data_IF_379989424121
#
_entry.id   IF_379989424121
#
_cell.length_a   1.000
_cell.length_b   1.000
_cell.length_c   1.000
_cell.angle_alpha   90.00
_cell.angle_beta   90.00
_cell.angle_gamma   90.00
#
_symmetry.space_group_name_H-M   'P 1'
#
loop_
_entity.id
_entity.type
_entity.pdbx_description
1 polymer ?
#
# COMPACT_ATOMS: atom_id res chain seq x y z
N UNK A 1 -24.45 47.38 -27.80
CA UNK A 1 -23.67 47.17 -26.78
C UNK A 1 -24.76 46.62 -25.73
N UNK A 2 -24.87 45.65 -25.54
CA UNK A 2 -25.56 45.05 -24.62
C UNK A 2 -25.19 43.23 -24.19
N UNK A 3 -23.82 43.29 -23.53
CA UNK A 3 -24.15 42.23 -23.18
C UNK A 3 -24.24 42.13 -21.73
N UNK A 4 -25.21 40.68 -21.78
CA UNK A 4 -25.75 39.99 -20.61
C UNK A 4 -24.43 39.40 -20.04
N UNK A 5 -24.45 39.50 -18.61
CA UNK A 5 -23.10 38.96 -17.37
C UNK A 5 -23.86 37.42 -17.12
N UNK A 6 -24.40 36.52 -17.44
CA UNK A 6 -24.54 35.54 -17.05
C UNK A 6 -23.75 34.81 -16.10
N UNK A 7 -24.28 35.39 -14.71
CA UNK A 7 -23.29 34.76 -13.52
C UNK A 7 -23.71 33.14 -13.65
N UNK A 8 -23.42 32.00 -14.50
CA UNK A 8 -23.20 30.86 -14.38
C UNK A 8 -21.96 30.84 -15.45
N UNK A 9 -20.66 30.45 -14.58
CA UNK A 9 -19.14 30.13 -14.87
C UNK A 9 -18.76 29.73 -13.54
N UNK A 10 -18.93 27.98 -13.08
CA UNK A 10 -18.43 27.73 -11.69
C UNK A 10 -16.77 27.51 -11.56
N UNK A 11 -16.83 28.17 -10.36
CA UNK A 11 -15.83 28.75 -9.80
C UNK A 11 -15.02 26.70 -10.00
N UNK A 12 -13.95 26.52 -10.50
CA UNK A 12 -13.21 25.36 -10.40
C UNK A 12 -13.46 25.27 -8.68
N UNK A 13 -13.89 24.29 -8.08
CA UNK A 13 -13.01 23.98 -6.55
C UNK A 13 -12.14 23.39 -6.76
N UNK A 14 -11.18 24.37 -6.50
CA UNK A 14 -10.07 23.93 -6.09
C UNK A 14 -9.64 23.04 -5.24
N UNK A 15 -9.87 21.67 -5.48
CA UNK A 15 -9.22 20.74 -4.52
C UNK A 15 -8.49 21.19 -3.68
N UNK A 16 -7.75 21.33 -2.76
CA UNK A 16 -7.07 22.26 -2.30
C UNK A 16 -6.77 20.61 -0.92
N UNK A 17 -6.22 19.89 -2.01
CA UNK A 17 -5.96 18.41 -1.36
C UNK A 17 -5.05 17.64 -2.32
N UNK A 18 -4.12 18.38 -2.45
CA UNK A 18 -2.40 17.59 -2.57
C UNK A 18 -2.30 16.79 -1.40
N UNK A 19 -3.27 16.48 -0.80
CA UNK A 19 -3.11 15.56 0.36
C UNK A 19 -1.43 14.80 0.29
N UNK A 20 -0.29 15.29 1.42
CA UNK A 20 0.75 14.42 1.36
C UNK A 20 0.87 13.00 1.36
N UNK A 21 -0.02 12.35 0.95
CA UNK A 21 -0.26 11.09 0.75
C UNK A 21 -0.05 10.27 -0.44
N UNK A 22 0.27 10.78 -1.44
CA UNK A 22 1.42 10.15 -2.13
C UNK A 22 3.08 10.33 -1.52
N UNK A 23 2.88 9.39 -0.49
CA UNK A 23 4.25 8.63 -0.20
C UNK A 23 5.04 7.93 -1.10
N UNK A 24 6.40 7.68 -1.44
CA UNK A 24 6.28 6.65 -2.30
C UNK A 24 6.09 5.54 -1.90
N UNK A 25 4.79 4.72 -2.06
CA UNK A 25 4.62 3.51 -1.35
C UNK A 25 4.88 2.33 -1.94
N UNK A 26 5.76 2.92 -3.39
CA UNK A 26 6.47 1.92 -3.80
C UNK A 26 7.78 1.68 -3.53
N UNK A 27 8.31 2.43 -3.12
CA UNK A 27 9.93 2.46 -3.14
C UNK A 27 10.29 1.68 -1.89
N UNK A 28 9.44 1.85 -0.66
CA UNK A 28 10.15 0.77 0.38
C UNK A 28 9.78 -0.46 0.63
N UNK A 29 8.56 -1.43 0.06
CA UNK A 29 8.03 -2.88 -0.52
C UNK A 29 9.27 -2.88 -1.33
N UNK A 30 9.19 -2.60 -2.05
CA UNK A 30 10.24 -2.84 -3.57
C UNK A 30 12.05 -2.98 -2.77
N UNK A 31 12.23 -2.54 -1.97
CA UNK A 31 13.54 -2.28 -1.48
C UNK A 31 14.00 -3.52 -0.94
N UNK A 32 12.62 -3.43 0.18
CA UNK A 32 13.27 -4.41 1.11
C UNK A 32 12.99 -6.17 0.79
N UNK A 33 11.93 -6.26 -0.62
CA UNK A 33 12.48 -7.41 -0.44
C UNK A 33 13.01 -8.14 -1.80
N UNK A 34 14.01 -6.86 -2.53
CA UNK A 34 15.12 -7.04 -3.17
C UNK A 34 16.25 -7.31 -2.24
N UNK A 35 16.30 -6.45 -0.82
CA UNK A 35 17.47 -7.00 -0.03
C UNK A 35 17.00 -8.50 0.47
N UNK A 36 16.20 -8.69 0.90
CA UNK A 36 15.54 -9.72 1.37
C UNK A 36 16.10 -11.10 0.79
N UNK A 37 15.72 -11.27 -0.91
CA UNK A 37 16.07 -12.28 -1.68
C UNK A 37 17.51 -12.34 -1.86
N UNK A 38 18.13 -10.80 -1.71
CA UNK A 38 19.33 -11.42 -2.20
C UNK A 38 20.59 -11.87 -0.99
N UNK A 39 20.41 -11.31 0.03
CA UNK A 39 20.27 -11.69 1.05
C UNK A 39 20.20 -13.15 1.55
N UNK A 40 19.16 -13.85 1.70
CA UNK A 40 18.38 -14.95 1.68
C UNK A 40 19.38 -15.91 0.69
N UNK A 41 19.24 -15.38 -0.75
CA UNK A 41 20.55 -16.41 -2.03
C UNK A 41 22.22 -16.52 -1.39
N UNK A 42 22.77 -15.16 -0.67
CA UNK A 42 24.51 -15.57 -0.60
C UNK A 42 24.06 -16.12 0.44
N UNK A 43 23.23 -16.04 1.72
CA UNK A 43 23.92 -17.18 2.56
C UNK A 43 23.49 -18.68 2.41
N UNK A 44 22.65 -18.97 1.54
CA UNK A 44 22.28 -20.51 1.35
C UNK A 44 23.94 -20.70 0.15
N UNK A 45 24.39 -19.99 -0.49
CA UNK A 45 25.23 -19.98 -1.71
C UNK A 45 26.72 -20.45 -0.49
N UNK A 46 26.95 -19.43 0.68
CA UNK A 46 27.68 -19.59 1.65
C UNK A 46 28.18 -21.00 2.60
N UNK A 47 26.58 -21.29 2.98
CA UNK A 47 26.65 -22.28 3.53
C UNK A 47 26.61 -23.70 3.12
N UNK A 48 26.06 -23.81 1.25
CA UNK A 48 26.31 -24.91 0.72
C UNK A 48 27.89 -24.70 0.62
N UNK A 49 28.53 -23.83 0.20
CA UNK A 49 30.11 -23.75 -0.34
C UNK A 49 30.96 -24.33 1.05
N UNK A 50 30.56 -23.72 2.15
CA UNK A 50 31.09 -24.07 3.72
C UNK A 50 30.81 -25.47 3.75
N UNK A 51 29.72 -25.58 4.13
CA UNK A 51 29.13 -26.94 4.52
C UNK A 51 29.99 -28.23 3.45
N UNK A 52 29.91 -28.11 2.08
CA UNK A 52 30.75 -29.20 1.22
C UNK A 52 32.50 -28.68 1.51
N UNK A 53 32.85 -28.12 1.50
CA UNK A 53 34.44 -27.70 2.01
C UNK A 53 34.87 -28.55 3.47
N UNK A 54 33.87 -28.27 4.51
CA UNK A 54 34.24 -28.76 5.73
C UNK A 54 34.00 -29.97 5.68
N UNK A 55 33.09 -30.61 5.27
CA UNK A 55 32.66 -32.11 5.32
C UNK A 55 34.08 -32.87 4.41
N UNK A 56 34.34 -32.27 3.23
CA UNK A 56 35.15 -33.00 2.67
C UNK A 56 36.11 -32.83 3.40
N UNK A 57 37.28 -31.65 4.13
CA UNK A 57 37.94 -31.54 4.43
C UNK A 57 38.42 -32.41 6.06
N UNK A 58 37.34 -32.38 6.84
CA UNK A 58 37.17 -33.05 8.15
C UNK A 58 36.71 -34.18 7.87
N UNK A 59 35.83 -35.07 6.96
CA UNK A 59 35.55 -36.25 6.74
C UNK A 59 36.46 -37.48 5.70
N UNK A 60 36.29 -36.49 4.53
CA UNK A 60 36.32 -37.42 3.39
C UNK A 60 37.70 -37.24 3.19
N UNK A 61 38.70 -36.52 3.06
CA UNK A 61 39.91 -36.37 2.89
C UNK A 61 40.53 -37.13 3.77
N UNK A 62 40.44 -37.31 5.16
CA UNK A 62 40.97 -38.11 6.58
C UNK A 62 40.35 -39.28 6.12
N UNK A 63 39.70 -39.72 5.95
CA UNK A 63 39.11 -41.04 5.55
C UNK A 63 40.44 -41.62 4.29
N UNK A 64 40.38 -40.86 3.39
CA UNK A 64 41.46 -41.37 2.07
C UNK A 64 42.45 -41.60 2.59
N UNK A 65 43.04 -40.94 3.60
CA UNK A 65 44.51 -40.71 3.75
C UNK A 65 44.79 -41.77 4.90
N UNK A 66 43.73 -41.75 5.68
CA UNK A 66 43.83 -43.26 6.54
C UNK A 66 43.55 -44.65 5.85
N UNK A 67 43.15 -45.09 4.54
CA UNK A 67 43.19 -45.83 3.66
C UNK A 67 43.79 -45.94 2.71
N UNK A 68 45.19 -44.91 2.23
CA UNK A 68 46.47 -45.10 2.00
C UNK A 68 47.30 -45.40 2.78
N UNK A 69 47.82 -44.96 4.07
CA UNK A 69 48.47 -45.05 5.02
C UNK A 69 47.98 -46.61 5.91
N UNK A 70 47.13 -46.66 5.17
CA UNK A 70 46.64 -48.47 5.82
C UNK A 70 47.17 -49.57 4.89
N UNK A 71 47.10 -48.96 3.33
CA UNK A 71 46.86 -50.05 2.52
C UNK A 71 48.51 -50.11 2.50
N UNK A 72 49.56 -48.80 2.16
CA UNK A 72 50.79 -48.91 2.48
C UNK A 72 51.62 -49.38 3.53
N UNK A 73 50.98 -49.45 4.31
CA UNK A 73 51.41 -50.88 5.59
C UNK A 73 51.12 -51.99 5.33
N UNK A 74 50.07 -52.55 4.79
CA UNK A 74 49.56 -53.62 4.30
C UNK A 74 51.08 -54.13 3.18
N UNK A 75 51.31 -53.25 2.09
CA UNK A 75 52.20 -53.37 1.40
C UNK A 75 53.84 -54.12 2.37
N UNK A 76 54.39 -53.27 2.90
CA UNK A 76 55.18 -53.35 3.35
C UNK A 76 55.48 -54.40 4.58
N UNK A 77 54.27 -54.51 5.38
CA UNK A 77 53.98 -56.32 5.85
C UNK A 77 54.01 -56.95 4.74
N UNK A 78 53.86 -57.07 4.00
CA UNK A 78 53.67 -58.26 3.08
C UNK A 78 54.87 -58.59 2.37
N UNK A 79 55.73 -57.54 2.09
CA UNK A 79 57.34 -58.03 1.79
C UNK A 79 58.24 -57.87 2.91
N UNK A 80 58.09 -57.47 3.96
CA UNK A 80 59.13 -57.92 5.27
C UNK A 80 58.66 -59.69 5.47
N UNK A 81 57.29 -60.03 5.58
CA UNK A 81 57.00 -61.59 5.70
C UNK A 81 57.26 -61.97 4.48
N UNK A 82 57.17 -61.80 3.39
CA UNK A 82 57.95 -62.39 2.65
C UNK A 82 59.40 -62.62 2.51
N UNK A 83 60.13 -61.97 3.07
CA UNK A 83 61.31 -61.71 3.48
C UNK A 83 62.37 -62.92 4.67
N UNK A 84 60.80 -63.31 5.20
CA UNK A 84 61.26 -63.93 6.76
C UNK A 84 61.70 -65.46 6.23
N UNK A 85 62.33 -66.07 7.16
CA UNK A 85 62.36 -67.57 7.03
C UNK A 85 61.44 -68.41 7.87
N UNK A 86 60.99 -69.51 7.12
CA UNK A 86 59.87 -70.30 7.36
C UNK A 86 60.31 -71.01 8.85
N UNK A 87 59.40 -71.13 9.55
CA UNK A 87 59.81 -71.41 11.39
C UNK A 87 59.10 -72.79 11.05
N UNK A 88 59.81 -74.12 11.22
CA UNK A 88 59.40 -75.32 11.25
C UNK A 88 58.42 -75.81 11.99
N UNK A 89 57.42 -76.52 11.90
CA UNK A 89 55.99 -76.99 12.59
C UNK A 89 56.57 -77.69 14.06
N UNK A 90 56.09 -77.24 15.11
CA UNK A 90 56.82 -78.23 16.22
C UNK A 90 55.36 -79.54 16.57
N UNK A 91 56.08 -80.60 16.58
CA UNK A 91 55.59 -81.85 17.16
C UNK A 91 54.34 -81.93 18.47
N UNK A 92 53.93 -82.54 18.58
CA UNK A 92 52.82 -82.96 19.73
C UNK A 92 53.07 -83.41 20.79
N UNK A 93 53.22 -83.27 22.24
CA UNK A 93 53.63 -84.54 23.46
C UNK A 93 52.33 -84.74 23.49
N UNK A 94 52.49 -86.22 23.64
CA UNK A 94 51.36 -87.29 23.88
C UNK A 94 51.77 -87.53 25.72
N UNK A 95 50.12 -88.29 26.37
CA UNK A 95 49.93 -89.07 27.14
C UNK A 95 50.24 -88.96 28.68
N UNK A 96 49.22 -89.29 29.56
CA UNK A 96 47.88 -89.83 29.79
C UNK A 96 47.32 -89.66 31.64
N UNK A 97 46.21 -89.55 31.32
CA UNK A 97 45.20 -90.12 32.36
C UNK A 97 43.53 -89.52 32.50
N UNK A 98 42.86 -90.32 31.59
CA UNK A 98 41.96 -91.20 32.03
C UNK A 98 41.07 -90.28 33.45
N UNK A 99 39.35 -90.49 33.42
CA UNK A 99 38.08 -91.38 32.44
C UNK A 99 37.08 -90.51 32.64
N UNK A 100 36.10 -90.07 31.87
CA UNK A 100 34.35 -90.96 32.13
C UNK A 100 33.54 -90.33 31.28
N UNK A 101 32.83 -90.93 30.38
CA UNK A 101 31.72 -91.35 29.95
C UNK A 101 30.86 -90.60 29.31
N UNK A 102 30.29 -90.17 28.13
CA UNK A 102 29.30 -91.29 27.46
C UNK A 102 28.67 -90.42 26.33
N UNK A 103 28.43 -91.52 25.23
CA UNK A 103 27.19 -91.40 24.24
C UNK A 103 27.31 -90.58 23.10
N UNK A 104 27.47 -91.12 21.95
CA UNK A 104 26.80 -90.92 20.40
C UNK A 104 25.08 -91.04 20.30
N UNK A 105 24.86 -91.02 19.51
CA UNK A 105 24.89 -90.83 17.90
C UNK A 105 23.84 -89.94 16.57
N UNK A 106 25.12 -89.91 15.68
CA UNK A 106 24.68 -90.35 14.48
C UNK A 106 23.04 -89.02 13.79
N UNK A 107 23.35 -88.68 12.54
CA UNK A 107 23.12 -89.26 11.30
C UNK A 107 23.31 -88.68 9.92
N UNK A 108 22.57 -90.07 9.04
CA UNK A 108 23.08 -89.58 7.79
C UNK A 108 23.01 -88.64 6.03
N UNK A 109 23.95 -88.89 5.59
CA UNK A 109 23.24 -89.13 4.38
C UNK A 109 23.79 -87.57 3.22
N UNK A 110 24.59 -87.55 2.34
CA UNK A 110 23.95 -88.26 0.88
C UNK A 110 24.71 -88.01 -0.33
N UNK A 111 25.63 -88.17 -0.89
CA UNK A 111 26.12 -88.11 -2.36
C UNK A 111 26.75 -87.18 -3.17
N UNK A 112 27.94 -87.53 -4.21
CA UNK A 112 27.88 -86.84 -5.40
C UNK A 112 26.88 -86.76 -6.11
N UNK A 113 27.79 -85.88 -7.00
CA UNK A 113 28.97 -86.88 -8.48
C UNK A 113 29.13 -85.35 -9.60
N UNK A 114 30.08 -86.23 -10.34
CA UNK A 114 31.11 -84.72 -11.20
C UNK A 114 30.53 -84.86 -12.70
N UNK A 115 31.00 -83.89 -13.74
CA UNK A 115 30.95 -84.14 -14.99
C UNK A 115 32.28 -82.96 -15.63
N UNK A 116 33.51 -83.53 -16.16
CA UNK A 116 34.27 -83.90 -17.18
C UNK A 116 33.83 -82.61 -18.51
N UNK A 117 35.56 -82.33 -19.31
CA UNK A 117 36.02 -81.15 -19.84
C UNK A 117 35.73 -80.90 -21.31
N UNK A 118 35.57 -80.30 -22.30
CA UNK A 118 37.23 -80.68 -22.28
C UNK A 118 37.91 -79.65 -23.17
N UNK A 119 39.40 -80.14 -23.68
CA UNK A 119 40.30 -79.39 -24.02
C UNK A 119 40.28 -79.05 -25.69
N UNK A 120 41.08 -78.50 -26.24
CA UNK A 120 41.80 -77.93 -27.53
C UNK A 120 43.05 -76.72 -27.12
N UNK A 121 44.21 -76.68 -27.53
CA UNK A 121 45.39 -77.82 -28.63
C UNK A 121 46.15 -77.18 -28.73
N UNK A 122 47.53 -77.95 -28.70
CA UNK A 122 49.09 -77.57 -29.15
C UNK A 122 49.41 -76.73 -30.62
N UNK A 123 50.73 -76.14 -30.74
CA UNK A 123 50.90 -75.82 -31.51
C UNK A 123 52.77 -76.10 -31.46
N UNK A 124 53.22 -76.62 -32.52
CA UNK A 124 54.59 -77.45 -32.69
C UNK A 124 55.93 -75.97 -32.58
N UNK A 125 56.50 -77.23 -32.45
CA UNK A 125 57.98 -76.73 -32.42
C UNK A 125 58.24 -75.64 -33.64
N UNK A 126 59.53 -74.22 -33.64
CA UNK A 126 60.95 -75.16 -34.43
C UNK A 126 62.32 -74.29 -33.91
N UNK A 127 63.25 -75.29 -33.78
CA UNK A 127 65.16 -75.33 -33.40
C UNK A 127 65.02 -74.16 -34.40
N UNK A 128 66.56 -73.68 -34.15
CA UNK A 128 67.85 -74.37 -35.06
C UNK A 128 69.25 -74.54 -33.92
N UNK A 129 69.88 -75.20 -34.42
CA UNK A 129 71.14 -75.73 -33.68
C UNK A 129 72.31 -75.20 -33.83
N UNK A 130 73.39 -75.11 -32.64
CA UNK A 130 74.47 -74.91 -33.05
C UNK A 130 75.36 -75.06 -31.55
N UNK A 131 76.50 -75.88 -31.88
CA UNK A 131 77.63 -75.82 -31.38
C UNK A 131 78.07 -75.86 -29.50
N UNK A 132 78.30 -76.55 -29.09
CA UNK A 132 79.52 -76.91 -28.10
C UNK A 132 80.99 -76.36 -28.32
N UNK A 133 81.66 -75.74 -27.20
CA UNK A 133 82.74 -76.86 -26.77
C UNK A 133 83.08 -76.61 -25.12
N UNK A 134 82.37 -77.90 -23.90
CA UNK A 134 83.55 -78.37 -23.43
C UNK A 134 83.85 -77.96 -21.91
N UNK A 135 83.22 -78.08 -20.91
CA UNK A 135 83.86 -78.50 -19.79
C UNK A 135 83.56 -79.56 -18.64
N UNK A 136 84.48 -80.65 -18.23
CA UNK A 136 84.14 -81.50 -17.25
C UNK A 136 84.19 -80.97 -15.71
N UNK A 137 82.77 -81.31 -15.54
CA UNK A 137 82.60 -81.75 -13.94
C UNK A 137 81.66 -83.24 -13.59
N UNK A 138 82.29 -83.81 -12.67
CA UNK A 138 81.34 -84.92 -12.22
C UNK A 138 80.02 -84.53 -11.75
N UNK A 139 79.05 -85.28 -11.63
CA UNK A 139 78.16 -85.59 -10.98
C UNK A 139 77.97 -86.16 -9.59
N UNK A 140 78.55 -85.48 -8.31
CA UNK A 140 78.55 -86.08 -6.75
C UNK A 140 77.01 -86.40 -6.66
N UNK A 141 76.72 -87.85 -6.27
CA UNK A 141 75.53 -87.92 -5.47
C UNK A 141 75.09 -87.48 -4.19
N UNK A 142 73.98 -87.18 -3.92
CA UNK A 142 73.43 -86.25 -2.62
C UNK A 142 72.65 -84.74 -3.43
N UNK A 143 71.81 -84.70 -3.06
CA UNK A 143 70.69 -85.23 -2.70
C UNK A 143 69.32 -84.98 -3.14
N UNK A 144 68.37 -85.49 -3.47
CA UNK A 144 66.99 -85.16 -2.93
C UNK A 144 66.32 -84.33 -2.55
N UNK A 145 67.16 -83.76 -1.52
CA UNK A 145 67.17 -82.84 -1.02
C UNK A 145 67.29 -81.40 -0.89
N UNK A 146 68.57 -81.30 -1.87
CA UNK A 146 68.92 -79.63 -2.38
C UNK A 146 67.73 -79.79 -3.48
N UNK A 147 67.56 -79.93 -4.41
CA UNK A 147 66.61 -80.15 -5.74
C UNK A 147 64.98 -79.89 -4.58
N UNK A 148 64.56 -80.42 -3.88
CA UNK A 148 63.22 -79.68 -2.79
C UNK A 148 63.47 -78.36 -2.29
N UNK A 149 64.91 -78.19 -1.88
CA UNK A 149 65.40 -76.65 -1.49
C UNK A 149 65.17 -75.66 -2.21
N UNK A 150 65.50 -76.26 -3.73
CA UNK A 150 65.45 -75.21 -5.01
C UNK A 150 63.79 -74.88 -5.06
N UNK A 151 63.34 -76.19 -5.05
CA UNK A 151 61.95 -76.28 -5.45
C UNK A 151 60.91 -75.23 -4.40
N UNK A 152 61.26 -75.52 -3.51
CA UNK A 152 60.88 -75.07 -2.25
C UNK A 152 60.89 -72.99 -2.32
N UNK A 153 62.41 -72.97 -2.76
CA UNK A 153 62.66 -71.24 -2.88
C UNK A 153 62.20 -70.63 -4.37
N UNK A 154 61.87 -71.59 -5.23
CA UNK A 154 61.34 -70.92 -6.41
C UNK A 154 59.53 -71.54 -6.17
N UNK A 155 59.06 -71.89 -5.18
CA UNK A 155 57.58 -72.18 -4.73
C UNK A 155 57.36 -70.61 -4.10
N UNK A 156 58.88 -70.43 -3.08
CA UNK A 156 58.26 -69.38 -2.16
C UNK A 156 58.17 -67.93 -3.01
N UNK A 157 59.72 -67.58 -4.11
CA UNK A 157 59.51 -66.44 -4.62
C UNK A 157 57.98 -66.14 -5.65
N UNK A 158 58.10 -67.29 -5.72
CA UNK A 158 56.32 -67.07 -6.86
C UNK A 158 55.36 -67.18 -6.17
N UNK A 159 55.16 -67.20 -4.72
CA UNK A 159 54.00 -66.42 -3.65
C UNK A 159 54.11 -65.37 -3.44
N UNK A 160 55.86 -64.83 -2.84
CA UNK A 160 56.16 -63.71 -2.74
C UNK A 160 55.71 -62.79 -4.19
N UNK A 161 56.14 -62.76 -5.44
CA UNK A 161 55.60 -62.30 -6.50
C UNK A 161 54.15 -62.11 -6.47
N UNK A 162 53.56 -63.31 -6.31
CA UNK A 162 51.80 -63.26 -6.62
C UNK A 162 51.16 -62.17 -4.90
N UNK A 163 52.00 -62.20 -4.10
CA UNK A 163 51.31 -61.55 -2.94
C UNK A 163 52.09 -59.54 -3.32
N UNK A 164 53.04 -59.63 -3.97
CA UNK A 164 53.44 -57.94 -4.35
C UNK A 164 52.26 -58.29 -5.59
N UNK A 165 52.44 -58.59 -6.52
CA UNK A 165 51.45 -58.41 -7.67
C UNK A 165 49.83 -58.15 -6.91
N UNK A 166 49.41 -58.92 -6.05
CA UNK A 166 47.97 -58.77 -5.59
C UNK A 166 47.92 -57.15 -4.44
N UNK A 167 48.86 -57.27 -3.63
CA UNK A 167 48.59 -55.94 -3.02
C UNK A 167 49.43 -54.51 -3.11
N UNK A 168 50.30 -54.08 -4.84
CA UNK A 168 50.52 -53.26 -5.07
C UNK A 168 49.73 -52.46 -6.15
N UNK A 169 48.87 -52.94 -6.85
CA UNK A 169 47.63 -52.18 -7.52
C UNK A 169 46.42 -51.68 -6.46
N UNK A 170 46.23 -52.24 -5.28
CA UNK A 170 45.24 -51.69 -3.97
C UNK A 170 45.90 -50.38 -3.75
N UNK A 171 47.43 -50.81 -3.68
CA UNK A 171 47.90 -49.82 -3.11
C UNK A 171 47.79 -48.12 -3.98
N UNK A 172 48.24 -48.41 -5.50
CA UNK A 172 48.35 -47.68 -6.45
C UNK A 172 46.65 -46.66 -6.56
N UNK A 173 45.61 -47.90 -6.49
CA UNK A 173 44.68 -46.76 -6.75
C UNK A 173 43.86 -46.35 -5.49
N UNK A 174 44.99 -46.47 -4.24
CA UNK A 174 44.15 -45.78 -2.96
C UNK A 174 45.01 -44.68 -2.81
N UNK A 175 46.33 -44.43 -3.70
CA UNK A 175 47.06 -43.37 -3.94
C UNK A 175 46.62 -42.42 -5.28
N UNK A 176 46.03 -42.89 -5.98
CA UNK A 176 45.41 -42.72 -7.27
C UNK A 176 43.94 -41.71 -6.36
N UNK A 177 43.48 -42.52 -5.68
CA UNK A 177 42.02 -41.64 -4.97
C UNK A 177 42.40 -40.75 -3.81
N UNK A 178 43.32 -41.09 -3.11
CA UNK A 178 43.95 -39.81 -1.97
C UNK A 178 44.04 -38.37 -3.06
N UNK A 179 44.82 -38.31 -3.71
CA UNK A 179 45.63 -37.28 -4.64
C UNK A 179 44.30 -36.91 -5.38
N UNK A 180 42.88 -37.52 -5.95
CA UNK A 180 42.14 -37.16 -6.62
C UNK A 180 41.18 -35.85 -5.35
N UNK A 181 41.66 -36.63 -3.87
CA UNK A 181 40.39 -35.74 -3.19
C UNK A 181 41.74 -34.99 -2.26
N UNK A 182 42.79 -34.50 -2.90
CA UNK A 182 43.18 -33.59 -2.57
C UNK A 182 43.06 -32.46 -3.54
N UNK A 183 43.29 -32.53 -5.08
CA UNK A 183 42.84 -32.03 -5.64
C UNK A 183 41.64 -31.53 -5.62
N UNK A 184 40.21 -32.07 -5.17
CA UNK A 184 39.20 -31.93 -5.46
C UNK A 184 39.10 -30.78 -3.89
N UNK A 185 39.38 -31.06 -2.38
CA UNK A 185 39.53 -30.63 -2.01
C UNK A 185 39.91 -28.91 -2.24
N UNK A 186 40.93 -28.66 -2.95
CA UNK A 186 41.59 -27.47 -3.36
C UNK A 186 40.28 -27.04 -4.40
N UNK A 187 39.72 -27.73 -5.01
CA UNK A 187 38.65 -27.40 -6.13
C UNK A 187 37.99 -26.77 -5.20
N UNK A 188 36.87 -27.52 -4.17
CA UNK A 188 36.33 -27.12 -2.89
C UNK A 188 36.47 -25.82 -2.49
N UNK A 189 37.81 -25.39 -1.89
CA UNK A 189 38.08 -23.91 -1.48
C UNK A 189 38.24 -23.09 -2.48
N UNK A 190 38.73 -23.01 -3.44
CA UNK A 190 38.47 -22.13 -4.66
C UNK A 190 37.16 -21.96 -4.83
N UNK A 191 36.30 -22.87 -4.80
CA UNK A 191 34.45 -22.47 -5.29
C UNK A 191 34.07 -21.80 -3.93
N UNK A 192 34.52 -21.65 -2.49
CA UNK A 192 34.27 -21.29 -1.52
C UNK A 192 34.77 -19.58 -1.59
N UNK A 193 36.16 -19.64 -2.35
CA UNK A 193 36.75 -17.78 -2.26
C UNK A 193 35.95 -17.19 -3.19
N UNK A 194 35.43 -17.81 -4.45
CA UNK A 194 34.85 -17.72 -5.59
C UNK A 194 33.21 -17.15 -5.43
N UNK A 195 32.56 -18.01 -4.38
CA UNK A 195 31.43 -17.78 -3.84
C UNK A 195 30.96 -16.90 -2.45
N UNK A 196 32.01 -16.43 -2.03
CA UNK A 196 32.50 -14.83 -0.84
C UNK A 196 32.46 -13.99 -1.78
N UNK A 197 33.99 -13.57 -2.78
CA UNK A 197 33.78 -13.12 -3.53
C UNK A 197 32.67 -12.21 -4.23
N UNK A 198 31.72 -13.41 -4.97
CA UNK A 198 30.52 -13.13 -5.22
C UNK A 198 29.71 -12.42 -4.46
N UNK A 199 29.44 -13.20 -3.40
CA UNK A 199 28.62 -12.35 -2.19
C UNK A 199 29.21 -10.92 -1.84
N UNK A 200 30.12 -10.49 -1.80
CA UNK A 200 30.48 -9.23 -1.40
C UNK A 200 30.34 -8.59 -2.84
N UNK A 201 30.66 -8.72 -4.06
CA UNK A 201 30.21 -7.70 -5.12
C UNK A 201 28.88 -7.81 -5.67
N UNK A 202 28.04 -8.37 -5.09
CA UNK A 202 26.52 -8.42 -4.72
C UNK A 202 26.30 -7.57 -3.95
N UNK A 203 26.43 -7.79 -3.03
CA UNK A 203 26.68 -7.00 -1.57
C UNK A 203 26.30 -5.25 -2.31
N UNK A 204 27.84 -5.09 -2.50
CA UNK A 204 28.71 -3.75 -3.37
C UNK A 204 27.24 -3.22 -4.30
N UNK A 205 26.92 -3.67 -5.09
CA UNK A 205 26.15 -3.37 -6.33
C UNK A 205 24.82 -3.07 -5.35
N UNK A 206 24.29 -3.92 -4.70
CA UNK A 206 23.15 -3.58 -3.82
C UNK A 206 23.13 -2.69 -3.18
N UNK A 207 24.35 -2.03 -2.94
CA UNK A 207 24.58 -1.13 -1.82
C UNK A 207 24.34 0.43 -2.76
N UNK A 208 25.18 0.48 -3.70
CA UNK A 208 24.78 1.42 -4.86
C UNK A 208 23.51 1.42 -5.51
N UNK A 209 23.26 0.60 -6.03
CA UNK A 209 21.45 0.63 -6.47
C UNK A 209 20.29 1.30 -5.20
N UNK A 210 20.86 1.25 -4.23
CA UNK A 210 19.82 1.53 -2.92
C UNK A 210 20.45 3.13 -3.18
N UNK A 211 21.59 3.15 -2.79
CA UNK A 211 21.86 4.99 -2.88
C UNK A 211 21.31 5.30 -3.72
N UNK A 212 21.42 5.34 -5.16
CA UNK A 212 21.02 5.76 -6.56
C UNK A 212 19.53 5.83 -6.43
N UNK A 213 18.71 4.55 -5.60
CA UNK A 213 17.17 5.01 -5.58
C UNK A 213 16.99 5.94 -4.47
N UNK A 214 17.35 6.18 -3.14
CA UNK A 214 17.00 6.85 -2.68
C UNK A 214 17.57 8.07 -2.81
N UNK A 215 18.77 8.48 -3.35
CA UNK A 215 19.20 9.71 -4.38
C UNK A 215 17.93 10.25 -5.28
N UNK A 216 17.40 9.25 -6.67
CA UNK A 216 16.69 9.80 -7.20
C UNK A 216 14.98 9.86 -6.26
N UNK A 217 14.63 9.29 -5.39
CA UNK A 217 13.48 9.77 -4.74
C UNK A 217 13.41 11.11 -3.84
N UNK A 218 14.59 11.54 -3.39
CA UNK A 218 14.95 12.42 -3.05
C UNK A 218 14.89 13.89 -3.90
N UNK A 219 15.56 13.63 -5.29
CA UNK A 219 15.69 14.60 -6.13
C UNK A 219 13.97 14.58 -6.79
N UNK A 220 13.43 13.81 -7.11
CA UNK A 220 11.74 14.08 -7.15
C UNK A 220 11.00 14.71 -6.12
N UNK A 221 11.38 14.67 -4.87
CA UNK A 221 10.77 15.18 -3.94
C UNK A 221 11.29 16.76 -3.86
N UNK A 222 12.45 16.89 -3.59
CA UNK A 222 12.48 18.66 -4.30
C UNK A 222 12.29 18.82 -5.37
N UNK A 223 12.13 18.53 -6.36
CA UNK A 223 11.80 19.36 -7.61
C UNK A 223 10.24 19.41 -7.55
N UNK A 224 9.46 18.20 -6.87
CA UNK A 224 7.79 18.63 -6.45
C UNK A 224 7.86 19.96 -5.71
N UNK A 225 8.98 19.64 -4.79
CA UNK A 225 8.62 21.36 -3.55
C UNK A 225 9.04 22.38 -4.04
N UNK A 226 9.91 22.45 -5.42
CA UNK A 226 10.50 23.65 -5.60
C UNK A 226 9.10 24.22 -6.88
N UNK A 227 8.54 22.68 -7.53
CA UNK A 227 7.24 23.65 -8.26
C UNK A 227 6.03 23.91 -7.93
N UNK A 228 6.06 22.93 -6.18
CA UNK A 228 4.56 23.78 -5.58
C UNK A 228 4.71 24.76 -5.09
N UNK A 229 6.56 25.54 -4.95
CA UNK A 229 6.66 26.90 -4.02
C UNK A 229 6.61 27.58 -5.26
N UNK A 230 7.09 27.69 -5.99
CA UNK A 230 6.82 28.38 -7.36
C UNK A 230 5.62 28.58 -7.78
N UNK A 231 4.42 27.62 -7.90
CA UNK A 231 3.45 27.65 -8.42
C UNK A 231 2.33 28.66 -7.17
N UNK A 232 3.09 28.49 -5.77
CA UNK A 232 2.24 29.52 -4.12
C UNK A 232 2.95 30.26 -4.79
N UNK A 233 3.75 31.01 -5.07
CA UNK A 233 5.04 32.64 -5.09
C UNK A 233 3.94 32.73 -6.26
N UNK A 234 3.76 32.31 -7.40
CA UNK A 234 2.81 32.83 -8.60
C UNK A 234 1.53 33.60 -8.05
N UNK A 235 0.93 32.75 -7.61
CA UNK A 235 -0.61 33.17 -7.09
C UNK A 235 -0.38 34.04 -6.45
N UNK A 236 0.90 34.02 -5.18
CA UNK A 236 0.65 35.39 -4.04
C UNK A 236 1.25 36.45 -4.60
N UNK A 237 1.89 36.53 -5.81
CA UNK A 237 2.20 37.26 -6.66
C UNK A 237 1.19 38.18 -7.66
N UNK A 238 0.49 37.25 -8.01
CA UNK A 238 -1.26 37.79 -8.35
C UNK A 238 -2.22 38.64 -7.45
N UNK A 239 -2.38 38.01 -6.31
CA UNK A 239 -2.90 38.39 -5.35
C UNK A 239 -2.76 39.57 -4.86
N UNK A 240 -1.17 39.87 -5.30
CA UNK A 240 -0.72 40.93 -4.75
C UNK A 240 -0.90 42.13 -5.52
N UNK A 241 -0.60 42.02 -7.19
CA UNK A 241 -1.46 42.68 -8.16
C UNK A 241 -3.06 42.56 -7.83
N UNK A 242 -3.65 42.02 -7.26
CA UNK A 242 -5.26 42.42 -7.14
C UNK A 242 -5.34 43.41 -5.98
N UNK A 243 -4.70 43.34 -4.98
CA UNK A 243 -4.47 44.42 -3.62
C UNK A 243 -3.68 45.03 -4.66
N UNK A 244 -2.81 45.39 -5.22
CA UNK A 244 -2.21 46.62 -5.64
C UNK A 244 -3.50 47.50 -6.61
N UNK A 245 -4.84 47.41 -7.11
CA UNK A 245 -5.42 47.53 -7.76
C UNK A 245 -5.94 48.22 -6.90
N UNK A 246 -6.66 48.11 -5.29
CA UNK A 246 -7.39 48.85 -4.61
C UNK A 246 -7.21 50.12 -4.23
N UNK A 247 -7.85 50.83 -4.75
CA UNK A 247 -7.90 52.15 -4.19
C UNK A 247 -9.29 52.66 -3.50
N UNK A 248 -8.69 53.00 -2.48
CA UNK A 248 -9.75 53.70 -1.56
C UNK A 248 -11.05 54.58 -1.90
N UNK A 249 -10.09 55.81 -2.43
CA UNK A 249 -11.03 56.85 -3.39
C UNK A 249 -11.74 56.32 -4.95
N UNK A 250 -11.03 55.52 -5.23
CA UNK A 250 -11.94 54.60 -6.71
C UNK A 250 -13.25 54.06 -6.25
N UNK A 251 -12.63 53.31 -5.04
CA UNK A 251 -13.76 52.31 -4.64
C UNK A 251 -15.01 52.88 -3.83
N UNK A 252 -14.58 54.01 -3.05
CA UNK A 252 -15.44 54.69 -2.42
C UNK A 252 -16.40 55.55 -3.62
N UNK A 253 -15.83 56.29 -4.67
CA UNK A 253 -16.57 56.59 -5.59
C UNK A 253 -17.12 55.41 -6.87
N UNK A 254 -17.19 54.51 -6.17
CA UNK A 254 -17.65 53.00 -7.36
C UNK A 254 -18.69 52.67 -6.37
N UNK A 255 -18.84 52.89 -5.22
CA UNK A 255 -19.34 52.25 -4.00
C UNK A 255 -20.39 53.64 -3.68
N UNK A 256 -19.93 55.03 -3.93
CA UNK A 256 -20.66 56.09 -3.88
C UNK A 256 -22.08 56.20 -5.03
N UNK A 257 -22.47 54.96 -5.59
CA UNK A 257 -23.73 54.59 -6.11
C UNK A 257 -24.80 54.06 -4.73
N UNK A 258 -24.05 53.72 -3.34
CA UNK A 258 -25.07 53.96 -2.97
C UNK A 258 -25.92 55.89 -2.53
N UNK A 259 -25.94 56.13 -3.62
CA UNK A 259 -27.28 56.32 -3.98
C UNK A 259 -27.92 56.97 -2.84
N UNK A 260 -28.78 58.08 -3.82
CA UNK A 260 -29.26 59.30 -2.69
C UNK A 260 -30.76 58.85 -1.60
N UNK A 261 -30.45 57.55 -1.60
CA UNK A 261 -31.20 57.18 -0.19
C UNK A 261 -31.08 57.40 0.89
N UNK A 262 -31.78 58.63 1.15
CA UNK A 262 -31.70 59.28 2.69
C UNK A 262 -32.70 58.63 3.76
N UNK A 263 -33.21 57.58 3.35
CA UNK A 263 -34.03 56.79 4.18
C UNK A 263 -34.01 55.42 4.24
N UNK A 264 -33.51 54.91 4.72
CA UNK A 264 -33.71 52.80 4.96
C UNK A 264 -34.87 52.71 5.42
N UNK A 265 -35.56 52.44 4.42
CA UNK A 265 -37.33 51.71 4.84
C UNK A 265 -37.11 50.52 4.43
N UNK A 266 -37.03 49.96 3.88
CA UNK A 266 -37.01 48.40 3.39
C UNK A 266 -35.73 47.83 4.60
N UNK A 267 -36.19 46.53 4.92
CA UNK A 267 -35.08 45.72 5.78
C UNK A 267 -35.03 46.30 7.01
N UNK A 268 -35.65 47.83 7.53
CA UNK A 268 -35.37 47.99 8.75
C UNK A 268 -36.87 47.88 9.72
N UNK A 269 -35.79 47.51 11.11
CA UNK A 269 -37.35 47.88 12.41
C UNK A 269 -38.07 48.61 12.13
N UNK A 270 -39.62 48.09 12.38
CA UNK A 270 -40.50 49.11 12.56
C UNK A 270 -40.45 49.92 13.60
N UNK A 271 -40.12 49.73 14.59
CA UNK A 271 -39.68 50.45 16.09
C UNK A 271 -38.37 51.25 15.74
N UNK A 272 -37.64 50.92 14.65
CA UNK A 272 -36.86 51.52 14.68
C UNK A 272 -36.68 52.75 13.64
N UNK A 273 -37.88 53.07 12.69
CA UNK A 273 -38.60 53.16 12.04
C UNK A 273 -39.04 54.57 12.31
N UNK A 274 -40.02 54.46 13.51
CA UNK A 274 -40.62 55.26 14.43
C UNK A 274 -40.34 56.22 14.83
N UNK A 275 -38.86 55.71 15.51
CA UNK A 275 -38.26 56.52 16.12
C UNK A 275 -37.22 57.73 15.65
N UNK A 276 -36.53 57.08 14.24
CA UNK A 276 -35.95 57.56 13.26
C UNK A 276 -37.03 59.11 12.33
N UNK A 277 -38.08 58.64 12.37
CA UNK A 277 -38.87 59.41 11.54
C UNK A 277 -39.93 60.35 12.50
N UNK A 278 -39.55 60.54 13.60
CA UNK A 278 -40.14 60.97 14.92
C UNK A 278 -41.79 60.75 15.01
N UNK A 279 -42.61 59.41 14.43
CA UNK A 279 -43.43 59.13 14.15
C UNK A 279 -44.51 59.30 15.41
N UNK A 280 -45.79 59.95 15.61
CA UNK A 280 -46.13 60.13 16.85
C UNK A 280 -46.72 59.18 17.17
N UNK A 281 -46.90 58.56 18.38
CA UNK A 281 -46.83 57.04 19.12
C UNK A 281 -48.64 56.81 18.17
N UNK A 282 -47.93 55.66 18.25
CA UNK A 282 -48.86 54.78 17.24
C UNK A 282 -48.89 55.25 15.53
N UNK A 283 -48.70 55.89 14.98
CA UNK A 283 -49.08 55.92 13.78
C UNK A 283 -48.28 54.86 12.95
N UNK A 284 -48.37 54.85 11.65
CA UNK A 284 -48.38 53.46 10.50
C UNK A 284 -47.26 54.07 9.72
N UNK A 285 -45.70 53.19 8.96
CA UNK A 285 -45.32 54.00 8.12
C UNK A 285 -45.52 54.21 6.89
N UNK A 286 -45.44 55.50 6.09
CA UNK A 286 -46.06 56.60 5.17
C UNK A 286 -45.82 55.45 3.82
N UNK A 287 -44.75 54.95 4.05
CA UNK A 287 -44.84 53.59 2.48
C UNK A 287 -46.23 52.84 2.90
N UNK A 288 -46.87 52.75 3.91
CA UNK A 288 -47.82 51.52 3.59
C UNK A 288 -48.96 52.32 3.62
N UNK A 289 -49.67 53.54 4.36
CA UNK A 289 -50.68 54.48 4.18
C UNK A 289 -50.74 54.87 2.96
N UNK A 290 -49.90 54.98 2.10
CA UNK A 290 -49.54 55.66 0.61
C UNK A 290 -49.82 54.07 -0.56
N UNK A 291 -49.39 53.10 -0.13
CA UNK A 291 -49.37 51.65 -0.88
C UNK A 291 -50.86 51.28 -0.59
N UNK A 292 -51.74 51.44 0.56
CA UNK A 292 -52.65 51.17 0.77
C UNK A 292 -53.81 52.13 -0.04
N UNK A 293 -53.54 53.03 0.16
CA UNK A 293 -54.50 54.63 -0.34
C UNK A 293 -54.60 54.48 -1.73
N UNK A 294 -53.73 53.91 -2.43
CA UNK A 294 -53.65 53.89 -4.01
C UNK A 294 -54.32 52.47 -4.52
N UNK A 295 -53.71 51.12 -3.79
CA UNK A 295 -55.02 50.00 -4.04
C UNK A 295 -56.20 50.22 -3.61
N UNK A 296 -56.76 51.33 -2.42
CA UNK A 296 -57.89 51.29 -2.45
C UNK A 296 -58.62 52.37 -3.33
N UNK A 297 -58.08 53.35 -4.29
CA UNK A 297 -58.70 53.76 -5.44
C UNK A 297 -58.94 53.39 -5.87
N UNK A 298 -57.66 52.92 -6.61
CA UNK A 298 -57.55 52.04 -8.26
C UNK A 298 -58.09 50.21 -8.49
N UNK A 299 -57.45 50.04 -7.03
CA UNK A 299 -57.80 48.33 -7.19
C UNK A 299 -59.08 47.76 -6.85
N UNK A 300 -59.89 48.59 -6.74
CA UNK A 300 -61.58 47.99 -6.84
C UNK A 300 -61.65 47.15 -8.74
N UNK A 301 -60.99 47.60 -9.38
CA UNK A 301 -61.20 47.18 -10.85
C UNK A 301 -60.02 46.39 -10.96
N UNK A 302 -59.17 45.72 -10.20
CA UNK A 302 -58.29 44.92 -10.61
C UNK A 302 -58.21 43.93 -10.49
N UNK A 303 -58.49 43.02 -11.17
CA UNK A 303 -58.64 41.46 -10.81
C UNK A 303 -57.60 40.79 -10.24
N UNK A 304 -57.60 40.10 -8.79
CA UNK A 304 -56.99 39.43 -8.24
C UNK A 304 -55.15 40.09 -7.68
N UNK A 305 -55.58 41.34 -7.63
CA UNK A 305 -54.24 42.63 -6.70
C UNK A 305 -53.26 41.95 -5.92
N UNK A 306 -53.59 41.32 -4.54
CA UNK A 306 -52.94 40.49 -3.98
C UNK A 306 -52.57 39.10 -4.46
N UNK A 307 -53.01 38.11 -5.19
CA UNK A 307 -52.81 37.15 -6.00
C UNK A 307 -51.43 37.21 -7.03
N UNK A 308 -51.58 38.18 -7.93
CA UNK A 308 -50.96 38.39 -9.26
C UNK A 308 -49.24 39.54 -8.90
N UNK A 309 -48.36 39.28 -9.50
CA UNK A 309 -47.18 40.05 -9.11
C UNK A 309 -47.44 40.46 -10.52
N UNK A 310 -46.82 42.27 -9.89
CA UNK A 310 -46.40 43.31 -10.58
C UNK A 310 -44.70 43.27 -11.44
N UNK A 311 -44.46 43.44 -11.79
CA UNK A 311 -42.99 43.62 -12.94
C UNK A 311 -42.26 43.93 -12.35
N UNK A 312 -41.08 43.28 -12.07
CA UNK A 312 -39.99 43.39 -10.75
C UNK A 312 -39.25 44.24 -10.96
N UNK A 313 -38.97 44.68 -12.58
CA UNK A 313 -38.40 45.85 -12.19
C UNK A 313 -39.16 47.20 -11.95
N UNK A 314 -40.00 47.28 -11.94
CA UNK A 314 -40.69 48.43 -11.62
C UNK A 314 -40.73 48.48 -9.91
N UNK A 315 -41.26 47.35 -9.90
CA UNK A 315 -40.84 47.18 -8.30
C UNK A 315 -39.78 47.59 -7.76
N UNK A 316 -38.84 47.15 -7.89
CA UNK A 316 -37.27 47.53 -7.52
C UNK A 316 -36.84 49.06 -7.78
N UNK A 317 -37.41 49.86 -9.22
CA UNK A 317 -37.35 50.86 -9.29
C UNK A 317 -38.11 52.09 -8.04
N UNK A 318 -39.65 51.68 -7.40
CA UNK A 318 -40.17 51.87 -6.66
C UNK A 318 -39.81 52.22 -5.36
N UNK A 319 -38.85 51.12 -5.47
CA UNK A 319 -38.31 51.00 -3.72
C UNK A 319 -37.25 51.80 -3.55
N UNK A 320 -36.44 52.28 -4.88
CA UNK A 320 -35.18 53.03 -4.89
C UNK A 320 -36.03 54.56 -4.75
N UNK A 321 -36.97 54.63 -5.54
CA UNK A 321 -37.53 55.90 -5.65
C UNK A 321 -38.00 56.31 -4.27
N UNK A 322 -38.49 55.71 -3.48
CA UNK A 322 -39.12 55.80 -1.81
C UNK A 322 -37.99 56.04 -0.72
N UNK A 323 -37.06 54.98 -0.76
CA UNK A 323 -35.74 55.03 -0.19
C UNK A 323 -34.84 56.58 -0.74
N UNK A 324 -35.06 56.99 -1.61
CA UNK A 324 -34.33 58.23 -2.24
C UNK A 324 -34.87 59.42 -1.72
N UNK A 325 -36.40 59.78 -1.24
CA UNK A 325 -37.12 60.69 -0.95
C UNK A 325 -38.44 60.18 -0.07
N UNK A 326 -38.77 59.48 1.11
CA UNK A 326 -40.07 59.34 0.98
C UNK A 326 -41.12 60.59 1.40
N UNK A 327 -40.51 61.79 1.62
CA UNK A 327 -41.47 62.33 2.09
C UNK A 327 -41.77 63.66 0.69
N UNK A 328 -41.18 63.49 -0.35
CA UNK A 328 -41.49 64.26 -1.53
C UNK A 328 -41.60 63.03 -2.94
N UNK A 329 -41.99 61.66 -1.93
CA UNK A 329 -42.43 60.28 -2.82
C UNK A 329 -44.02 60.53 -3.05
N UNK A 330 -44.27 60.45 -4.30
CA UNK A 330 -46.23 60.18 -4.71
C UNK A 330 -46.43 59.14 -5.74
N UNK A 331 -46.67 57.87 -5.45
CA UNK A 331 -47.74 57.37 -6.58
C UNK A 331 -48.16 58.25 -7.61
N UNK A 332 -47.48 58.30 -9.09
CA UNK A 332 -47.73 58.96 -10.10
C UNK A 332 -48.55 57.87 -11.13
N UNK A 333 -49.71 58.25 -11.35
CA UNK A 333 -51.28 57.69 -12.38
C UNK A 333 -50.75 56.59 -13.27
N UNK A 334 -49.50 56.94 -14.07
CA UNK A 334 -48.96 55.11 -14.92
C UNK A 334 -48.52 54.45 -13.94
N UNK A 335 -48.17 54.17 -12.98
CA UNK A 335 -47.51 52.70 -12.42
C UNK A 335 -48.48 51.97 -12.00
N UNK A 336 -48.59 50.65 -12.16
CA UNK A 336 -49.25 49.24 -12.32
C UNK A 336 -49.77 48.91 -10.69
N UNK A 337 -50.95 48.86 -10.77
CA UNK A 337 -51.37 48.81 -9.47
C UNK A 337 -50.90 47.36 -8.86
N UNK A 338 -50.60 46.44 -10.03
CA UNK A 338 -49.65 44.80 -9.37
C UNK A 338 -48.34 45.55 -8.99
N UNK A 339 -47.56 46.39 -9.14
CA UNK A 339 -46.46 46.49 -8.76
C UNK A 339 -45.96 47.59 -7.35
N UNK A 340 -47.54 48.00 -7.36
CA UNK A 340 -47.95 49.22 -5.96
C UNK A 340 -48.01 47.86 -4.72
N UNK A 341 -49.01 46.80 -5.23
CA UNK A 341 -49.34 45.78 -4.35
C UNK A 341 -48.30 45.02 -4.35
N UNK A 342 -47.29 45.20 -4.89
CA UNK A 342 -45.94 43.91 -4.84
C UNK A 342 -45.11 44.43 -3.72
N UNK A 343 -45.03 46.42 -4.36
CA UNK A 343 -44.07 46.55 -3.26
C UNK A 343 -44.44 46.90 -1.96
N UNK A 344 -45.97 47.11 -1.80
CA UNK A 344 -46.31 47.17 -0.07
C UNK A 344 -46.25 44.89 0.36
N UNK A 345 -46.51 44.17 -0.23
CA UNK A 345 -45.91 43.02 -0.06
C UNK A 345 -45.00 42.85 0.11
N UNK A 346 -43.44 43.40 -0.24
CA UNK A 346 -41.83 43.58 -0.63
C UNK A 346 -41.55 43.62 1.12
N UNK A 347 -42.26 44.97 1.19
CA UNK A 347 -41.71 46.07 2.39
C UNK A 347 -42.39 44.66 3.42
N UNK A 348 -43.10 43.99 3.52
CA UNK A 348 -44.12 43.17 4.62
C UNK A 348 -43.50 42.31 4.98
N UNK A 349 -42.47 41.96 3.78
CA UNK A 349 -41.89 40.52 3.91
C UNK A 349 -39.87 41.29 4.28
N UNK A 350 -39.55 42.15 3.82
CA UNK A 350 -38.27 42.53 3.86
C UNK A 350 -38.30 42.93 5.86
N UNK A 351 -39.12 42.98 6.51
CA UNK A 351 -39.21 43.74 7.83
C UNK A 351 -38.42 42.44 8.93
N UNK A 352 -37.76 42.67 9.68
CA UNK A 352 -36.92 41.74 10.87
C UNK A 352 -37.94 40.86 11.65
N UNK A 353 -38.84 41.63 11.84
CA UNK A 353 -39.97 41.05 12.70
C UNK A 353 -41.39 40.79 11.82
N UNK A 354 -42.29 39.70 11.64
CA UNK A 354 -43.34 39.59 10.73
C UNK A 354 -44.51 40.06 11.32
N UNK A 355 -45.30 41.00 10.92
CA UNK A 355 -46.01 41.87 11.42
C UNK A 355 -46.96 40.69 12.06
N UNK A 356 -47.63 39.60 11.18
CA UNK A 356 -48.05 38.35 12.17
C UNK A 356 -47.19 37.32 12.28
N UNK A 357 -47.33 37.13 13.87
CA UNK A 357 -46.54 36.01 14.27
C UNK A 357 -47.12 34.61 14.35
N UNK A 358 -47.78 34.24 13.12
CA UNK A 358 -47.87 33.10 13.28
C UNK A 358 -47.10 31.97 12.92
N UNK A 359 -47.16 30.87 13.72
CA UNK A 359 -46.36 29.60 13.71
C UNK A 359 -46.87 28.81 12.35
N UNK A 360 -45.46 27.82 11.97
CA UNK A 360 -46.46 26.78 10.57
C UNK A 360 -47.30 26.05 11.17
N UNK A 361 -47.27 25.47 12.48
CA UNK A 361 -48.23 24.87 12.75
C UNK A 361 -49.87 25.64 12.90
N UNK A 362 -49.46 26.90 13.47
CA UNK A 362 -50.91 27.71 13.72
C UNK A 362 -51.49 27.99 12.02
N UNK A 363 -50.66 28.38 11.03
CA UNK A 363 -50.79 28.43 9.76
C UNK A 363 -52.04 27.36 9.40
N UNK A 364 -50.90 26.01 9.58
CA UNK A 364 -51.96 24.61 8.95
C UNK A 364 -52.87 24.11 9.84
N UNK A 365 -53.08 24.42 10.98
CA UNK A 365 -54.35 24.27 11.59
C UNK A 365 -55.46 25.08 11.67
N UNK A 366 -55.45 26.47 11.28
CA UNK A 366 -56.27 27.50 10.88
C UNK A 366 -56.69 27.02 9.02
N UNK A 367 -55.68 26.39 8.25
CA UNK A 367 -55.95 26.61 6.78
C UNK A 367 -57.04 25.16 6.87
N UNK A 368 -57.03 23.51 7.66
CA UNK A 368 -57.26 22.70 8.02
C UNK A 368 -58.62 22.60 8.47
N UNK A 369 -59.31 23.74 9.28
CA UNK A 369 -59.89 23.98 10.36
C UNK A 369 -61.17 24.86 9.76
N UNK A 370 -60.91 25.71 8.04
CA UNK A 370 -61.31 26.77 7.10
C UNK A 370 -62.71 26.81 7.40
N UNK A 371 -63.62 25.54 7.48
CA UNK A 371 -64.93 25.69 7.32
C UNK A 371 -65.45 26.22 8.47
N UNK A 372 -65.09 25.53 9.38
CA UNK A 372 -65.07 25.64 10.93
C UNK A 372 -65.02 27.10 11.24
N UNK A 373 -63.84 28.01 10.96
CA UNK A 373 -63.71 29.36 11.04
C UNK A 373 -65.06 29.82 10.07
N UNK A 374 -65.29 29.46 8.87
CA UNK A 374 -66.09 30.02 8.10
C UNK A 374 -67.41 30.23 8.79
N UNK A 375 -67.98 29.27 9.68
CA UNK A 375 -69.34 29.73 10.39
C UNK A 375 -69.47 29.93 11.12
N UNK A 376 -68.01 30.04 12.52
CA UNK A 376 -67.65 30.82 13.29
C UNK A 376 -67.21 32.36 13.31
N UNK A 377 -67.09 32.83 11.98
CA UNK A 377 -66.97 34.35 11.84
C UNK A 377 -65.36 34.18 12.03
N UNK A 378 -64.62 33.60 11.89
CA UNK A 378 -63.47 33.81 12.21
C UNK A 378 -62.80 34.16 13.89
N UNK A 379 -63.83 33.64 14.90
CA UNK A 379 -63.48 33.90 16.33
C UNK A 379 -62.41 33.53 16.87
N UNK A 380 -61.77 32.23 16.62
CA UNK A 380 -60.57 32.45 17.52
C UNK A 380 -59.34 32.67 16.91
N UNK A 381 -59.31 32.99 15.22
CA UNK A 381 -58.38 33.92 14.73
C UNK A 381 -58.55 35.38 15.33
N UNK A 382 -59.85 35.63 15.54
CA UNK A 382 -59.92 37.36 16.25
C UNK A 382 -59.46 37.54 17.56
N UNK A 383 -59.98 36.89 18.05
CA UNK A 383 -59.28 36.18 19.63
C UNK A 383 -57.88 36.65 19.61
N UNK A 384 -57.11 35.59 18.87
CA UNK A 384 -56.00 35.53 18.80
C UNK A 384 -54.94 36.64 18.10
N UNK A 385 -55.59 37.33 16.78
CA UNK A 385 -55.18 38.71 16.29
C UNK A 385 -55.35 39.69 17.87
N UNK A 386 -56.08 40.20 18.56
CA UNK A 386 -56.68 41.10 19.82
C UNK A 386 -56.11 40.55 20.63
N UNK A 387 -55.49 39.58 20.62
CA UNK A 387 -54.53 39.23 22.14
C UNK A 387 -53.16 39.78 21.59
N UNK A 388 -52.55 39.02 20.75
CA UNK A 388 -50.78 39.48 20.00
C UNK A 388 -50.94 41.13 19.74
N UNK A 389 -51.71 41.53 20.15
CA UNK A 389 -51.37 43.61 19.72
C UNK A 389 -51.35 44.03 21.35
N UNK A 390 -50.94 43.31 22.02
CA UNK A 390 -50.00 43.94 23.19
C UNK A 390 -48.45 44.55 23.13
N UNK A 391 -47.91 44.77 23.79
CA UNK A 391 -47.05 46.28 24.56
C UNK A 391 -46.43 46.94 23.30
N UNK A 392 -46.52 46.58 21.64
CA UNK A 392 -45.35 47.54 21.03
C UNK A 392 -46.68 48.32 20.17
N UNK A 393 -46.93 49.53 20.45
CA UNK A 393 -47.67 50.37 19.52
C UNK A 393 -47.99 50.33 18.29
N UNK A 394 -46.48 50.59 17.48
CA UNK A 394 -46.80 50.80 15.96
C UNK A 394 -47.25 49.49 15.03
N UNK A 395 -46.43 47.65 16.19
CA UNK A 395 -46.82 46.70 15.18
C UNK A 395 -48.20 45.65 15.26
N UNK A 396 -48.62 46.68 16.44
CA UNK A 396 -50.42 46.60 16.78
C UNK A 396 -50.98 47.45 15.29
N UNK A 397 -51.12 48.85 15.29
CA UNK A 397 -51.99 49.51 14.45
C UNK A 397 -51.58 49.45 12.98
N UNK A 398 -50.23 48.87 12.66
CA UNK A 398 -50.16 48.49 11.29
C UNK A 398 -50.82 46.65 11.00
N UNK A 399 -50.98 45.98 11.89
CA UNK A 399 -51.36 45.24 12.16
C UNK A 399 -53.14 45.26 12.21
N UNK A 400 -53.99 45.75 12.70
CA UNK A 400 -55.27 46.45 12.51
C UNK A 400 -55.58 47.32 10.95
N UNK A 401 -54.83 47.78 10.63
CA UNK A 401 -54.77 48.95 9.39
C UNK A 401 -54.72 47.60 8.48
N UNK A 402 -54.05 46.69 8.36
CA UNK A 402 -53.94 45.38 7.32
C UNK A 402 -55.03 45.08 7.25
N UNK A 403 -55.43 44.27 8.53
CA UNK A 403 -56.83 43.93 8.62
C UNK A 403 -58.24 44.27 8.39
N UNK A 404 -58.12 45.27 8.40
CA UNK A 404 -59.29 46.46 8.01
C UNK A 404 -59.49 46.40 6.55
N UNK A 405 -57.96 46.78 5.99
CA UNK A 405 -58.35 46.66 4.36
C UNK A 405 -58.33 45.46 3.68
N UNK A 406 -58.03 44.17 4.40
CA UNK A 406 -57.97 42.61 3.85
C UNK A 406 -59.69 42.33 3.52
N UNK A 407 -60.90 43.27 4.04
CA UNK A 407 -62.32 42.82 4.21
C UNK A 407 -62.93 42.24 5.11
N UNK A 408 -61.99 42.54 6.36
CA UNK A 408 -62.79 42.14 7.83
C UNK A 408 -63.86 43.26 8.43
N UNK A 409 -64.06 44.58 7.57
CA UNK A 409 -64.58 45.20 7.74
C UNK A 409 -66.34 45.48 8.11
N UNK A 410 -66.72 44.21 7.56
CA UNK A 410 -67.79 44.00 7.45
C UNK A 410 -68.44 43.13 9.15
N UNK A 411 -67.62 43.28 9.99
CA UNK A 411 -68.11 42.72 11.47
C UNK A 411 -67.64 43.32 12.51
N UNK A 412 -67.89 44.70 12.70
CA UNK A 412 -67.35 45.35 13.60
C UNK A 412 -68.21 46.49 13.90
N UNK A 413 -69.05 45.94 14.68
CA UNK A 413 -70.40 46.63 14.76
C UNK A 413 -69.93 47.93 16.07
N UNK A 414 -70.23 49.35 15.49
CA UNK A 414 -69.39 50.47 16.16
C UNK A 414 -70.29 50.67 17.42
N UNK A 415 -69.87 50.76 18.71
CA UNK A 415 -70.41 50.74 19.80
C UNK A 415 -70.29 50.00 21.08
N UNK A 416 -69.45 50.49 21.68
CA UNK A 416 -69.38 50.50 23.18
C UNK A 416 -67.95 51.59 23.76
#
# INVERSE_FOLDING_TARGET
MTGRISASRGLPRLKSGITLKERPKLVKPFFKETQERTRKRIKEDLKESGSAYNEYAEVTLPKLKTKYIKKFAEVEESKKAALSPPTSPQSPPSDAHHITTSMKPDHLGTARPTVTSPQPLRAIDRRPSGSAPGRNRSPSSGTAFSDLAHQGKRQLNTLIGFLEFRAAPELEEADKEYRRGVHWLETLRLRRTKTLESGYNSLSTFVEESSAAVKKALEKYTDNMIATTTTQTQLSTHARSAVDRISPEKDVARHGLVGECQDLIFGFSLVGYATSKNLPDGDIPKIVKMCVAEIDSRGSEAEGIYRVSGRHAVVQSLQRDIEKDESAFEFKQHYDIYAVASLLKLYLRELPEPVFRFSLQDRIHHSEELAEHQSNNFMLLRSKMRRWFGPMEVHQRLGKALARFGGLSQALPAGA
#
